data_IF_608886804032
#
_entry.id   IF_608886804032
#
_cell.length_a   1.000
_cell.length_b   1.000
_cell.length_c   1.000
_cell.angle_alpha   90.00
_cell.angle_beta   90.00
_cell.angle_gamma   90.00
#
_symmetry.space_group_name_H-M   'P 1'
#
loop_
_entity.id
_entity.type
_entity.pdbx_description
1 polymer ?
#
# COMPACT_ATOMS: atom_id res chain seq x y z
N UNK A 1 -11.61 9.52 16.76
CA UNK A 1 -10.96 10.07 15.79
C UNK A 1 -9.74 10.08 15.76
N UNK A 2 -9.02 11.06 16.16
CA UNK A 2 -7.56 11.00 15.95
C UNK A 2 -6.66 9.92 16.44
N UNK A 3 -7.21 9.43 17.76
CA UNK A 3 -6.41 8.06 18.28
C UNK A 3 -6.47 7.13 17.18
N UNK A 4 -7.12 6.78 16.65
CA UNK A 4 -7.65 5.80 15.25
C UNK A 4 -6.98 5.50 14.22
N UNK A 5 -6.52 6.91 13.82
CA UNK A 5 -5.89 7.74 12.78
C UNK A 5 -4.52 7.26 13.14
N UNK A 6 -3.78 7.81 14.39
CA UNK A 6 -2.87 7.65 14.82
C UNK A 6 -2.39 6.03 14.62
N UNK A 7 -2.80 5.61 15.70
CA UNK A 7 -3.02 4.04 16.34
C UNK A 7 -2.22 3.34 14.33
N UNK A 8 -3.83 3.70 13.51
CA UNK A 8 -3.40 2.99 11.59
C UNK A 8 -2.36 3.36 11.15
N UNK A 9 -1.65 4.76 11.57
CA UNK A 9 -0.83 5.63 10.92
C UNK A 9 1.07 4.68 11.54
N UNK A 10 0.97 4.56 12.54
CA UNK A 10 2.19 4.00 13.45
C UNK A 10 2.14 2.25 13.23
N UNK A 11 0.81 1.88 12.71
CA UNK A 11 0.60 0.23 12.15
C UNK A 11 1.26 0.21 11.22
N UNK A 12 0.38 0.97 10.49
CA UNK A 12 1.39 0.72 8.58
C UNK A 12 2.65 0.88 8.58
N UNK A 13 3.19 1.65 9.49
CA UNK A 13 4.46 2.35 9.49
C UNK A 13 5.28 1.11 9.46
N UNK A 14 5.17 0.58 10.90
CA UNK A 14 5.52 -1.16 11.56
C UNK A 14 5.58 -2.45 10.49
N UNK A 15 4.45 -2.32 10.17
CA UNK A 15 3.93 -3.43 9.13
C UNK A 15 4.66 -2.96 7.75
N UNK A 16 5.06 -2.24 7.22
CA UNK A 16 5.55 -2.01 6.15
C UNK A 16 7.55 -2.10 6.32
N UNK A 17 7.93 -1.46 7.29
CA UNK A 17 9.26 -1.60 7.92
C UNK A 17 9.14 -3.15 7.87
N UNK A 18 8.66 -3.58 8.61
CA UNK A 18 9.27 -5.06 8.92
C UNK A 18 9.32 -5.52 7.34
N UNK A 19 8.16 -6.13 6.77
CA UNK A 19 7.84 -6.34 5.24
C UNK A 19 9.45 -6.31 4.42
N UNK A 20 9.84 -4.93 4.55
CA UNK A 20 10.66 -4.42 3.86
C UNK A 20 11.88 -4.70 4.14
N UNK A 21 12.33 -4.49 5.48
CA UNK A 21 13.13 -5.32 6.01
C UNK A 21 13.69 -6.55 5.72
N UNK A 22 12.46 -7.73 6.31
CA UNK A 22 12.64 -9.04 5.58
C UNK A 22 12.92 -9.44 4.11
N UNK A 23 11.97 -8.66 3.25
CA UNK A 23 12.87 -8.65 1.71
C UNK A 23 13.77 -7.98 1.56
N UNK A 24 14.53 -7.23 1.77
CA UNK A 24 15.93 -6.50 1.85
C UNK A 24 16.81 -7.61 2.27
N UNK A 25 16.27 -8.16 3.34
CA UNK A 25 17.39 -8.97 4.44
C UNK A 25 17.59 -9.75 3.34
N UNK A 26 16.66 -10.80 2.88
CA UNK A 26 17.06 -12.02 2.06
C UNK A 26 17.54 -11.65 0.52
N UNK A 27 17.07 -10.89 0.01
CA UNK A 27 17.84 -10.40 -0.88
C UNK A 27 19.66 -9.77 -1.16
N UNK A 28 19.41 -8.67 -0.53
CA UNK A 28 21.34 -8.11 -0.19
C UNK A 28 21.75 -8.68 0.81
N UNK A 29 21.60 -8.92 2.07
CA UNK A 29 21.80 -9.94 3.16
C UNK A 29 22.45 -8.96 4.14
N UNK A 30 23.37 -9.06 5.15
CA UNK A 30 23.27 -7.97 6.18
C UNK A 30 24.45 -7.84 5.91
N UNK A 31 24.97 -6.64 5.02
CA UNK A 31 25.92 -6.52 4.39
C UNK A 31 26.31 -4.96 5.46
N UNK A 32 27.37 -4.06 5.54
CA UNK A 32 27.69 -3.06 6.99
C UNK A 32 26.85 -1.45 5.93
N UNK A 33 26.34 -1.73 4.48
CA UNK A 33 25.64 -1.03 4.40
C UNK A 33 23.83 -1.08 4.01
N UNK A 34 23.53 -2.49 4.87
CA UNK A 34 22.26 -2.58 5.21
C UNK A 34 21.42 -1.79 5.62
N UNK A 35 21.65 -1.36 6.81
CA UNK A 35 20.20 -0.52 7.51
C UNK A 35 20.61 1.02 6.49
N UNK A 36 21.48 1.70 6.09
CA UNK A 36 21.11 2.52 5.06
C UNK A 36 21.27 2.74 3.93
N UNK A 37 21.28 1.38 3.27
CA UNK A 37 20.09 0.98 2.04
C UNK A 37 18.84 0.77 2.11
N UNK A 38 18.68 0.05 3.25
CA UNK A 38 17.00 -0.34 3.92
C UNK A 38 16.31 0.89 3.84
N UNK A 39 16.76 1.36 5.03
CA UNK A 39 15.85 2.36 5.28
C UNK A 39 15.46 3.98 4.71
N UNK A 40 16.52 4.24 3.44
CA UNK A 40 16.77 4.66 2.01
C UNK A 40 15.10 4.32 1.25
N UNK A 41 15.81 2.62 0.96
CA UNK A 41 14.66 2.18 -0.02
C UNK A 41 13.21 2.65 0.46
N UNK A 42 13.27 1.94 1.98
CA UNK A 42 11.62 1.91 2.61
C UNK A 42 11.63 3.31 2.76
N UNK A 43 12.02 4.20 2.93
CA UNK A 43 11.49 5.43 3.33
C UNK A 43 10.88 5.95 1.53
N UNK A 44 11.69 5.94 0.79
CA UNK A 44 11.17 6.55 -0.79
C UNK A 44 10.09 5.99 -1.04
N UNK A 45 9.88 4.37 -0.63
CA UNK A 45 8.96 3.49 -1.35
C UNK A 45 7.51 3.60 -0.47
N UNK A 46 7.66 4.11 1.12
CA UNK A 46 6.71 4.20 2.32
C UNK A 46 5.50 5.82 1.29
N UNK A 47 6.96 6.77 0.91
CA UNK A 47 6.18 7.99 0.81
C UNK A 47 5.72 7.91 -1.06
N UNK A 48 5.91 7.15 -1.85
CA UNK A 48 5.68 7.04 -3.03
C UNK A 48 4.34 6.00 -3.01
N UNK A 49 4.11 5.36 -2.09
CA UNK A 49 2.98 4.82 -1.54
C UNK A 49 2.00 5.38 -0.91
N UNK A 50 2.45 6.28 -0.22
CA UNK A 50 1.18 7.42 0.23
C UNK A 50 0.87 8.15 -0.79
N UNK A 51 1.38 8.68 -1.89
CA UNK A 51 0.87 9.70 -2.85
C UNK A 51 0.12 9.01 -3.79
N UNK A 52 0.59 7.55 -3.74
CA UNK A 52 0.02 6.33 -4.63
C UNK A 52 -1.58 6.48 -4.35
N UNK A 53 -1.26 6.25 -2.68
CA UNK A 53 -3.55 5.86 -2.25
C UNK A 53 -3.77 6.93 -2.14
N UNK A 54 -2.89 8.41 -1.65
CA UNK A 54 -3.97 9.69 -2.13
C UNK A 54 -4.09 10.07 -3.53
N UNK A 55 -3.88 9.80 -5.04
CA UNK A 55 -4.14 10.09 -6.05
C UNK A 55 -4.90 8.73 -7.11
N UNK A 56 -4.29 7.33 -6.42
CA UNK A 56 -4.94 6.41 -7.29
C UNK A 56 -6.39 5.59 -6.94
N UNK A 57 -6.54 5.75 -5.31
CA UNK A 57 -7.55 5.27 -4.68
C UNK A 57 -9.01 5.76 -5.26
N UNK A 58 -8.97 7.37 -5.43
CA UNK A 58 -10.37 7.90 -5.74
C UNK A 58 -10.30 7.29 -7.46
N UNK A 59 -9.36 6.95 -8.13
CA UNK A 59 -9.71 6.15 -9.33
C UNK A 59 -9.81 4.62 -9.67
N UNK A 60 -9.32 4.44 -8.24
CA UNK A 60 -9.73 3.01 -8.18
C UNK A 60 -10.84 2.78 -7.69
N UNK A 61 -11.44 3.32 -6.95
CA UNK A 61 -12.69 3.52 -6.62
C UNK A 61 -14.11 3.71 -8.07
N UNK A 62 -13.86 4.65 -8.82
CA UNK A 62 -14.14 5.09 -9.70
C UNK A 62 -15.02 3.45 -10.96
N UNK A 63 -13.47 2.70 -10.75
CA UNK A 63 -13.02 1.70 -12.05
C UNK A 63 -14.16 0.77 -11.01
N UNK A 64 -13.89 0.49 -9.91
CA UNK A 64 -15.02 -0.69 -9.64
C UNK A 64 -16.40 -0.43 -9.46
N UNK A 65 -16.91 0.98 -9.54
CA UNK A 65 -17.87 1.19 -9.14
C UNK A 65 -18.73 0.79 -10.66
N UNK A 66 -17.70 1.15 -11.55
CA UNK A 66 -18.20 0.88 -13.14
C UNK A 66 -18.22 -0.66 -13.36
N UNK A 67 -17.52 -1.18 -13.03
CA UNK A 67 -17.25 -2.80 -12.98
C UNK A 67 -18.51 -3.69 -12.15
N UNK A 68 -18.51 -3.18 -10.90
CA UNK A 68 -19.83 -3.82 -10.11
C UNK A 68 -21.21 -3.31 -10.76
N UNK A 69 -21.56 -2.11 -10.94
CA UNK A 69 -22.32 -1.37 -12.40
C UNK A 69 -22.53 -2.23 -13.30
N UNK A 70 -21.35 -2.71 -14.03
CA UNK A 70 -21.71 -4.01 -15.60
C UNK A 70 -22.12 -4.91 -15.12
N UNK A 71 -21.82 -5.51 -13.18
CA UNK A 71 -22.19 -7.06 -13.42
C UNK A 71 -23.64 -7.20 -13.24
N UNK A 72 -24.14 -5.86 -12.28
CA UNK A 72 -25.45 -5.92 -12.15
C UNK A 72 -26.57 -5.34 -13.31
N UNK A 73 -26.15 -4.89 -14.80
CA UNK A 73 -26.46 -4.67 -15.25
C UNK A 73 -26.15 -5.89 -16.24
N UNK A 74 -25.97 -6.92 -16.21
CA UNK A 74 -25.46 -8.13 -17.39
C UNK A 74 -26.24 -8.94 -16.75
N UNK A 75 -26.85 -9.24 -14.87
CA UNK A 75 -27.99 -10.31 -14.67
C UNK A 75 -29.06 -10.05 -15.08
N UNK A 76 -29.70 -8.26 -14.77
CA UNK A 76 -30.70 -8.03 -15.26
C UNK A 76 -31.60 -7.98 -16.82
N UNK A 77 -30.35 -8.16 -17.71
CA UNK A 77 -30.59 -8.58 -18.87
C UNK A 77 -31.20 -10.10 -19.29
N UNK A 78 -30.62 -10.99 -18.42
CA UNK A 78 -30.41 -12.44 -18.85
C UNK A 78 -31.91 -13.04 -17.86
N UNK A 79 -32.49 -12.52 -17.00
CA UNK A 79 -33.81 -12.58 -16.68
C UNK A 79 -34.96 -12.01 -16.61
#
# INVERSE_FOLDING_TARGET
MKHRLIFALIMAMITTSMISFTLIAINVGFTTRFIPIWLRSWSISYVLAVLAMLFIAPRVQVLVGFLLKKHLIADEDDN
#
